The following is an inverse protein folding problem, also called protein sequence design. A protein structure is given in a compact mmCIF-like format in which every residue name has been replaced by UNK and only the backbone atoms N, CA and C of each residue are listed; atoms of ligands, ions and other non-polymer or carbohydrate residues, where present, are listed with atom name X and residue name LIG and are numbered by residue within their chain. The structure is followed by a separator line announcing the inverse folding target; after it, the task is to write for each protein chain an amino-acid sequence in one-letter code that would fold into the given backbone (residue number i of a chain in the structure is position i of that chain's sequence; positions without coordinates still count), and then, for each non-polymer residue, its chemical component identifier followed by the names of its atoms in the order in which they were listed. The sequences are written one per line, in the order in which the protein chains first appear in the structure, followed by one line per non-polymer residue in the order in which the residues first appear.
data_IF_010667303878
#
_entry.id   IF_010667303878
#
_cell.length_a   1.000
_cell.length_b   1.000
_cell.length_c   1.000
_cell.angle_alpha   90.00
_cell.angle_beta   90.00
_cell.angle_gamma   90.00
#
_symmetry.space_group_name_H-M   'P 1'
#
loop_
_entity.id
_entity.type
_entity.pdbx_description
1 polymer ?
#
# COMPACT_ATOMS: atom_id res chain seq x y z
N UNK A 1 -15.97 7.20 -9.33
CA UNK A 1 -14.76 7.35 -9.95
C UNK A 1 -13.58 6.59 -9.61
N UNK A 2 -13.28 5.64 -10.04
CA UNK A 2 -12.54 4.64 -9.01
C UNK A 2 -11.01 5.80 -9.28
N UNK A 3 -10.88 6.05 -8.00
CA UNK A 3 -8.96 6.67 -8.84
C UNK A 3 -8.04 5.95 -9.07
N UNK A 4 -7.70 6.48 -10.20
CA UNK A 4 -6.63 5.70 -11.34
C UNK A 4 -5.48 5.29 -10.13
N UNK A 5 -4.80 3.85 -10.14
CA UNK A 5 -4.15 3.37 -9.74
C UNK A 5 -2.84 3.78 -9.97
N UNK A 6 -2.22 4.19 -9.00
CA UNK A 6 -0.78 4.68 -9.45
C UNK A 6 0.10 3.56 -9.00
N UNK A 7 1.71 3.60 -9.42
CA UNK A 7 2.49 2.75 -9.44
C UNK A 7 2.82 2.53 -7.74
N UNK A 8 2.15 2.96 -6.91
CA UNK A 8 2.64 2.99 -5.07
C UNK A 8 1.80 2.06 -4.78
N UNK A 9 0.46 2.53 -5.27
CA UNK A 9 -0.49 1.80 -5.16
C UNK A 9 -0.21 0.19 -5.64
N UNK A 10 -0.02 -0.18 -6.89
CA UNK A 10 0.40 -1.26 -7.42
C UNK A 10 1.57 -2.11 -6.67
N UNK A 11 2.66 -1.69 -6.12
CA UNK A 11 3.55 -1.70 -5.51
C UNK A 11 3.33 -2.34 -4.08
N UNK A 12 2.04 -1.82 -3.33
CA UNK A 12 1.48 -2.18 -2.02
C UNK A 12 0.58 -3.04 -2.29
N UNK A 13 -0.32 -3.36 -3.13
CA UNK A 13 -0.69 -4.35 -3.41
C UNK A 13 -0.28 -5.57 -4.05
N UNK A 14 1.37 -5.66 -4.79
CA UNK A 14 2.30 -6.90 -4.91
C UNK A 14 2.94 -7.37 -3.72
N UNK A 15 3.01 -6.72 -2.43
CA UNK A 15 3.60 -6.41 -1.52
C UNK A 15 2.48 -7.37 -0.56
N UNK A 16 1.44 -7.03 -0.85
CA UNK A 16 0.12 -7.43 0.36
C UNK A 16 -0.08 -8.87 -0.72
N UNK A 17 -0.33 -9.08 -1.22
CA UNK A 17 -0.78 -10.13 -2.30
C UNK A 17 0.22 -11.05 -2.00
N UNK A 18 1.50 -10.98 -1.77
CA UNK A 18 2.37 -11.92 -1.68
C UNK A 18 2.71 -12.16 -0.38
N UNK A 19 2.67 -11.34 0.92
CA UNK A 19 2.85 -11.54 2.05
C UNK A 19 1.50 -10.74 2.56
N UNK A 20 0.79 -11.21 3.22
CA UNK A 20 -0.06 -10.95 4.31
C UNK A 20 0.15 -10.79 5.30
N UNK A 21 0.99 -11.40 5.98
CA UNK A 21 2.06 -11.14 7.53
C UNK A 21 2.44 -9.64 7.54
N UNK A 22 2.68 -8.91 6.49
CA UNK A 22 3.50 -7.59 6.71
C UNK A 22 2.25 -6.28 6.97
N UNK A 23 2.78 -5.96 8.26
CA UNK A 23 2.83 -4.58 8.70
C UNK A 23 2.13 -4.01 7.73
N UNK A 24 1.78 -2.51 7.81
CA UNK A 24 1.57 -1.50 7.11
C UNK A 24 2.60 -0.69 7.41
N UNK A 25 3.44 -0.71 8.37
CA UNK A 25 4.90 0.43 8.71
C UNK A 25 5.48 -0.79 8.15
N UNK A 26 5.94 -1.81 7.41
CA UNK A 26 6.67 -2.26 6.52
C UNK A 26 6.81 -2.23 5.21
N UNK A 27 5.36 -2.29 5.28
CA UNK A 27 5.12 -1.88 3.74
C UNK A 27 5.32 -0.29 3.09
N UNK A 28 4.75 0.76 4.38
CA UNK A 28 5.29 1.95 3.91
C UNK A 28 6.56 2.13 3.61
N UNK A 29 7.86 1.62 4.82
CA UNK A 29 9.43 1.31 4.46
C UNK A 29 9.87 0.80 3.03
N UNK A 30 8.98 -0.26 2.50
CA UNK A 30 9.08 -0.70 1.59
C UNK A 30 8.68 0.19 0.22
N UNK A 31 7.58 0.98 0.25
CA UNK A 31 7.49 2.08 -0.57
C UNK A 31 7.58 3.47 -0.71
N UNK A 32 8.53 3.62 0.67
CA UNK A 32 9.05 5.23 0.63
C UNK A 32 8.32 5.67 0.92
N UNK A 33 7.30 5.42 1.92
CA UNK A 33 6.19 6.23 2.44
C UNK A 33 5.94 6.20 4.16
N UNK A 34 5.57 7.13 5.32
CA UNK A 34 4.95 6.80 6.45
C UNK A 34 3.94 6.17 6.59
N UNK A 35 3.69 5.16 7.79
CA UNK A 35 2.74 4.25 7.94
C UNK A 35 0.91 5.08 7.85
N UNK A 36 1.45 6.75 8.13
CA UNK A 36 -0.26 7.00 7.76
C UNK A 36 -0.71 7.34 6.21
N UNK A 37 -0.06 7.72 5.05
CA UNK A 37 -0.22 8.00 3.86
C UNK A 37 -0.14 6.36 3.21
N UNK A 38 0.68 5.58 4.01
CA UNK A 38 0.60 4.17 3.17
C UNK A 38 -1.00 3.38 3.85
N UNK A 39 -1.22 3.79 4.83
CA UNK A 39 -2.34 3.27 5.07
C UNK A 39 -4.05 4.39 4.92
N UNK A 40 -3.96 4.76 4.21
CA UNK A 40 -4.75 5.69 3.29
C UNK A 40 -4.97 5.21 1.66
N UNK A 41 -3.74 4.99 1.41
CA UNK A 41 -3.53 3.64 0.01
C UNK A 41 -4.35 2.61 0.01
N UNK A 42 -3.96 1.97 1.26
CA UNK A 42 -4.78 0.25 1.60
C UNK A 42 -6.07 0.88 1.61
N UNK A 43 -6.46 1.65 2.48
CA UNK A 43 -7.89 1.80 2.58
C UNK A 43 -8.57 2.53 1.39
N UNK A 44 -8.09 2.91 0.37
CA UNK A 44 -8.83 3.16 -0.60
C UNK A 44 -9.24 1.89 -1.64
N UNK A 45 -7.97 1.27 -1.51
CA UNK A 45 -7.81 -0.17 -2.49
C UNK A 45 -9.38 -1.60 -1.70
N UNK A 46 -9.11 -1.28 -0.24
CA UNK A 46 -10.63 -1.96 -0.74
C UNK A 46 -11.55 -1.46 -0.52
#
# INVERSE_FOLDING_TARGET
MAAELDAIDAKILDLIQRDAALSVAEIAEKVGLSSSPCWRRIKRME
#
